data_IF_707899654255
#
_entry.id   IF_707899654255
#
_cell.length_a   1.000
_cell.length_b   1.000
_cell.length_c   1.000
_cell.angle_alpha   90.00
_cell.angle_beta   90.00
_cell.angle_gamma   90.00
#
_symmetry.space_group_name_H-M   'P 1'
#
loop_
_entity.id
_entity.type
_entity.pdbx_description
1 polymer ?
#
# COMPACT_ATOMS: atom_id res chain seq x y z
N UNK A 1 1.10 17.47 0.76
CA UNK A 1 0.84 17.88 -0.76
C UNK A 1 2.02 17.63 -1.37
N UNK A 2 1.52 17.76 -2.68
CA UNK A 2 2.63 17.45 -3.48
C UNK A 2 3.37 18.50 -3.81
N UNK A 3 5.21 18.27 -4.39
CA UNK A 3 6.00 18.86 -4.42
C UNK A 3 5.45 19.88 -5.60
N UNK A 4 5.98 20.98 -5.77
CA UNK A 4 5.85 22.11 -6.75
C UNK A 4 5.55 21.27 -8.50
N UNK A 5 5.39 21.24 -9.11
CA UNK A 5 4.95 20.35 -10.88
C UNK A 5 4.54 19.19 -10.44
N UNK A 6 4.29 18.69 -9.41
CA UNK A 6 4.00 17.59 -9.40
C UNK A 6 2.13 16.84 -9.14
N UNK A 7 1.39 16.62 -9.49
CA UNK A 7 -0.05 16.09 -9.28
C UNK A 7 -0.16 14.64 -9.36
N UNK A 8 -1.85 14.33 -9.05
CA UNK A 8 -2.05 12.96 -9.60
C UNK A 8 -3.09 12.92 -10.49
N UNK A 9 -3.31 12.64 -11.39
CA UNK A 9 -4.23 12.70 -12.87
C UNK A 9 -5.20 12.24 -12.26
N UNK A 10 -6.34 12.64 -12.60
CA UNK A 10 -8.02 12.68 -11.96
C UNK A 10 -8.63 13.07 -13.56
N UNK A 11 -8.86 11.76 -14.21
CA UNK A 11 -9.10 11.75 -15.61
C UNK A 11 -10.73 12.38 -15.92
N UNK A 12 -11.36 12.72 -16.85
CA UNK A 12 -11.77 13.34 -17.31
C UNK A 12 -13.10 12.13 -17.56
N UNK A 13 -14.29 11.69 -17.16
CA UNK A 13 -15.32 11.12 -16.73
C UNK A 13 -15.12 9.62 -15.73
N UNK A 14 -14.33 10.29 -15.07
CA UNK A 14 -14.03 9.67 -13.74
C UNK A 14 -14.98 9.53 -12.73
N UNK A 15 -15.51 8.47 -12.16
CA UNK A 15 -16.41 8.20 -10.37
C UNK A 15 -15.26 8.60 -9.46
N UNK A 16 -15.57 9.11 -8.57
CA UNK A 16 -15.09 9.21 -6.91
C UNK A 16 -15.89 8.30 -5.91
N UNK A 17 -15.20 7.41 -5.88
CA UNK A 17 -15.43 6.41 -4.51
C UNK A 17 -15.39 6.65 -3.89
N UNK A 18 -15.93 6.79 -2.98
CA UNK A 18 -15.49 6.99 -1.17
C UNK A 18 -15.67 5.48 -0.03
N UNK A 19 -14.68 4.83 0.19
CA UNK A 19 -14.73 3.85 1.07
C UNK A 19 -14.12 4.55 2.45
N UNK A 20 -15.40 4.34 3.42
CA UNK A 20 -15.36 4.59 4.72
C UNK A 20 -15.09 3.61 5.95
N UNK A 21 -13.96 4.09 6.50
CA UNK A 21 -14.04 2.77 7.94
C UNK A 21 -13.54 3.45 9.04
N UNK A 22 -15.17 3.38 9.64
CA UNK A 22 -15.91 3.26 10.67
C UNK A 22 -16.07 2.23 12.03
N UNK A 23 -14.82 2.69 13.22
CA UNK A 23 -14.60 1.92 14.12
C UNK A 23 -15.81 2.51 15.55
N UNK A 24 -16.73 1.40 15.55
CA UNK A 24 -17.55 1.85 16.81
C UNK A 24 -17.09 2.33 18.06
N UNK A 25 -17.88 3.15 18.32
CA UNK A 25 -17.51 3.46 19.62
C UNK A 25 -18.70 3.23 21.14
N UNK A 26 -19.60 2.77 20.67
CA UNK A 26 -20.84 2.33 21.00
C UNK A 26 -22.50 3.56 21.32
N UNK A 27 -21.61 4.51 21.08
CA UNK A 27 -22.33 5.90 20.73
C UNK A 27 -23.78 5.93 19.89
N UNK A 28 -24.39 6.47 19.33
CA UNK A 28 -24.57 6.62 18.07
C UNK A 28 -24.75 8.27 18.02
N UNK A 29 -24.43 8.47 16.74
CA UNK A 29 -23.50 9.60 16.01
C UNK A 29 -23.62 9.95 14.39
N UNK A 30 -24.27 10.89 14.09
CA UNK A 30 -24.12 11.47 12.64
C UNK A 30 -22.87 12.00 12.30
N UNK A 31 -22.21 11.45 10.43
CA UNK A 31 -20.62 11.77 10.37
C UNK A 31 -21.63 12.78 8.59
N UNK A 32 -20.30 13.68 8.75
CA UNK A 32 -20.33 14.34 7.39
C UNK A 32 -19.28 14.66 6.82
N UNK A 33 -18.68 13.47 6.28
CA UNK A 33 -17.15 13.30 5.88
C UNK A 33 -17.34 14.25 4.56
N UNK A 34 -16.52 15.16 4.21
CA UNK A 34 -16.40 15.69 2.91
C UNK A 34 -15.43 16.05 2.27
N UNK A 35 -14.79 15.54 1.35
CA UNK A 35 -13.69 15.96 0.09
C UNK A 35 -13.36 17.06 -0.26
N UNK A 36 -12.12 17.65 -0.49
CA UNK A 36 -11.70 18.85 -0.96
C UNK A 36 -10.80 18.41 -1.90
N UNK A 37 -11.13 18.75 -3.68
CA UNK A 37 -10.02 18.24 -4.79
C UNK A 37 -9.57 19.77 -4.76
N UNK A 38 -7.96 20.16 -4.55
CA UNK A 38 -7.48 21.08 -5.34
C UNK A 38 -6.87 20.84 -6.72
N UNK A 39 -7.18 21.63 -7.55
CA UNK A 39 -6.60 21.46 -9.05
C UNK A 39 -5.57 21.96 -8.88
N UNK A 40 -4.33 21.50 -9.89
CA UNK A 40 -3.05 22.39 -10.24
C UNK A 40 -3.54 23.34 -11.32
N UNK A 41 -2.89 24.10 -10.68
CA UNK A 41 -2.68 25.73 -12.00
C UNK A 41 -2.76 25.15 -13.62
N UNK A 42 -1.42 25.28 -13.47
CA UNK A 42 -0.86 24.61 -14.53
C UNK A 42 -0.57 22.80 -14.63
N UNK A 43 -0.51 22.25 -15.71
CA UNK A 43 -0.55 20.95 -16.24
C UNK A 43 1.00 20.63 -15.40
N UNK A 44 1.08 19.10 -14.71
CA UNK A 44 1.96 19.28 -14.06
C UNK A 44 3.31 18.62 -14.75
N UNK A 45 4.61 18.62 -14.37
CA UNK A 45 5.67 18.26 -15.18
C UNK A 45 6.02 16.91 -14.86
N UNK A 46 5.37 16.50 -13.53
CA UNK A 46 5.50 15.01 -13.16
C UNK A 46 4.20 14.30 -12.42
N UNK A 47 4.05 13.39 -12.47
CA UNK A 47 2.73 12.75 -12.28
C UNK A 47 3.02 11.99 -10.45
N UNK A 48 2.86 12.37 -9.55
CA UNK A 48 1.93 11.43 -8.22
C UNK A 48 1.11 10.18 -8.78
N UNK A 49 1.72 9.10 -8.42
CA UNK A 49 1.30 7.67 -8.56
C UNK A 49 1.62 6.37 -7.69
N UNK A 50 0.91 5.40 -7.92
CA UNK A 50 1.46 4.55 -6.51
C UNK A 50 1.16 3.22 -7.18
N UNK A 51 1.36 2.35 -6.31
CA UNK A 51 1.34 0.69 -6.31
C UNK A 51 0.63 0.36 -5.13
N UNK A 52 1.12 -1.22 -5.08
CA UNK A 52 0.78 -2.07 -4.38
C UNK A 52 0.90 -4.04 -4.46
N UNK A 53 1.67 -4.51 -3.72
CA UNK A 53 1.65 -6.04 -3.79
C UNK A 53 1.10 -6.35 -2.97
N UNK A 54 0.38 -7.25 -3.35
CA UNK A 54 -1.05 -7.77 -2.59
C UNK A 54 -1.52 -9.34 -2.69
N UNK A 55 -1.68 -9.78 -1.84
CA UNK A 55 -1.85 -11.54 -1.96
C UNK A 55 -3.09 -11.28 -1.21
N UNK A 56 -4.80 -12.17 -1.92
CA UNK A 56 -5.86 -11.88 -1.22
C UNK A 56 -6.13 -13.84 -0.82
N UNK A 57 -5.33 -14.86 -1.39
CA UNK A 57 -5.41 -15.89 -1.62
C UNK A 57 -4.87 -16.81 -0.64
N UNK A 58 -4.43 -16.33 0.91
CA UNK A 58 -3.70 -17.05 1.87
C UNK A 58 -4.75 -17.30 2.76
N UNK A 59 -4.01 -18.53 3.53
CA UNK A 59 -4.89 -19.02 4.46
C UNK A 59 -3.88 -18.87 5.74
N UNK A 60 -3.94 -18.30 6.90
CA UNK A 60 -3.45 -18.23 8.17
C UNK A 60 -4.04 -19.22 9.02
N UNK A 61 -3.20 -20.48 9.12
CA UNK A 61 -3.71 -21.55 9.78
C UNK A 61 -3.55 -21.09 11.48
N UNK A 62 -4.80 -21.90 11.81
CA UNK A 62 -5.09 -21.51 13.72
C UNK A 62 -3.82 -22.09 14.37
N UNK A 63 -3.83 -21.04 15.71
CA UNK A 63 -2.44 -21.16 16.16
C UNK A 63 -1.06 -20.80 15.79
N UNK A 64 -0.93 -20.41 14.68
CA UNK A 64 0.41 -20.46 13.38
C UNK A 64 1.01 -19.00 14.44
N UNK A 65 1.49 -18.84 15.02
CA UNK A 65 2.78 -17.64 15.46
C UNK A 65 3.46 -16.78 14.56
N UNK A 66 3.58 -17.13 13.55
CA UNK A 66 4.27 -16.64 12.64
C UNK A 66 4.42 -17.37 11.23
N UNK A 67 3.50 -17.27 10.95
CA UNK A 67 2.39 -17.53 9.09
C UNK A 67 3.76 -16.60 8.44
N UNK A 68 3.89 -17.08 7.02
CA UNK A 68 4.62 -16.18 5.94
C UNK A 68 3.67 -16.00 5.37
N UNK A 69 3.23 -14.58 4.32
CA UNK A 69 2.63 -14.42 3.04
C UNK A 69 3.21 -13.44 2.29
N UNK A 70 3.81 -13.74 1.08
CA UNK A 70 4.14 -13.15 0.40
C UNK A 70 3.62 -12.66 -0.71
N UNK A 71 3.75 -11.30 -1.47
CA UNK A 71 3.48 -10.70 -2.97
C UNK A 71 4.13 -10.09 -3.36
N UNK A 72 4.20 -9.95 -4.62
CA UNK A 72 5.09 -9.43 -5.72
C UNK A 72 4.62 -8.41 -6.98
N UNK A 73 5.10 -7.61 -7.28
CA UNK A 73 4.23 -6.54 -8.12
C UNK A 73 5.77 -6.26 -9.08
N UNK A 74 5.67 -5.83 -11.04
CA UNK A 74 7.18 -5.47 -11.29
C UNK A 74 6.20 -3.95 -11.61
N UNK A 75 7.51 -3.37 -11.66
CA UNK A 75 7.28 -2.07 -12.22
C UNK A 75 7.80 -1.77 -13.56
N UNK A 76 6.70 -1.65 -14.17
CA UNK A 76 6.91 -1.09 -15.56
C UNK A 76 7.24 0.09 -16.14
N UNK A 77 7.42 0.90 -15.09
CA UNK A 77 8.52 1.71 -15.89
C UNK A 77 9.14 2.96 -15.26
N UNK A 78 10.71 3.02 -14.98
CA UNK A 78 11.45 4.04 -14.64
C UNK A 78 10.53 5.23 -13.21
N UNK A 79 10.94 4.45 -12.26
CA UNK A 79 9.73 5.26 -11.09
C UNK A 79 10.91 5.91 -10.25
N UNK A 80 10.12 7.04 -9.74
CA UNK A 80 10.74 7.56 -8.46
C UNK A 80 9.82 6.92 -7.17
N UNK A 81 10.58 6.67 -6.08
CA UNK A 81 9.98 5.59 -5.18
C UNK A 81 10.45 6.98 -4.32
N UNK A 82 9.02 7.25 -3.20
CA UNK A 82 9.35 8.15 -2.09
C UNK A 82 8.25 7.69 -1.07
N UNK A 83 7.33 6.87 -1.33
CA UNK A 83 7.19 6.21 0.50
C UNK A 83 6.48 5.14 0.45
N UNK A 84 6.68 3.87 1.23
CA UNK A 84 6.04 2.93 1.46
C UNK A 84 5.38 2.64 2.78
N UNK A 85 4.07 2.24 2.81
CA UNK A 85 2.90 2.02 3.17
C UNK A 85 2.44 0.69 3.99
N UNK A 86 3.12 0.18 4.87
CA UNK A 86 2.61 -1.56 5.06
C UNK A 86 1.06 -1.13 5.48
N UNK A 87 0.61 -2.65 5.19
CA UNK A 87 -0.98 -2.60 5.52
C UNK A 87 -1.18 -3.97 6.11
N UNK A 88 -1.41 -4.28 7.13
CA UNK A 88 -2.07 -5.61 7.38
C UNK A 88 -3.02 -5.22 8.64
N UNK A 89 -4.07 -6.14 9.75
CA UNK A 89 -4.83 -5.94 10.18
C UNK A 89 -4.03 -6.59 11.57
N UNK A 90 -4.72 -7.03 12.81
CA UNK A 90 -4.37 -7.05 14.28
C UNK A 90 -3.68 -7.76 14.68
N UNK A 91 -3.21 -9.62 12.90
CA UNK A 91 -2.82 -10.16 13.47
C UNK A 91 -0.97 -10.01 13.07
N UNK A 92 -0.97 -9.02 12.14
CA UNK A 92 0.26 -8.04 11.52
C UNK A 92 1.39 -7.94 12.60
N UNK A 93 2.72 -8.99 12.18
CA UNK A 93 3.82 -8.98 13.26
C UNK A 93 4.64 -7.87 12.70
N UNK A 94 5.66 -8.51 11.49
CA UNK A 94 6.23 -7.46 10.20
C UNK A 94 6.09 -7.43 9.00
N UNK A 95 6.54 -6.45 8.40
CA UNK A 95 6.86 -6.41 6.86
C UNK A 95 7.88 -6.06 6.09
N UNK A 96 8.53 -6.43 5.25
CA UNK A 96 9.46 -6.20 4.63
C UNK A 96 9.63 -6.49 3.28
N UNK A 97 10.09 -4.99 2.50
CA UNK A 97 9.88 -4.92 1.22
C UNK A 97 11.49 -5.06 0.67
N UNK A 98 11.46 -5.77 -0.57
CA UNK A 98 12.69 -6.14 -1.43
C UNK A 98 12.61 -5.72 -2.44
N UNK A 99 13.35 -4.63 -3.29
CA UNK A 99 13.72 -5.15 -4.68
C UNK A 99 14.28 -5.59 -5.59
N UNK A 100 13.80 -6.61 -6.09
CA UNK A 100 14.78 -7.02 -6.97
C UNK A 100 15.06 -6.43 -8.63
N UNK A 101 16.82 -6.07 -8.49
CA UNK A 101 16.57 -5.29 -10.15
C UNK A 101 16.38 -5.93 -11.18
N UNK A 102 16.65 -5.43 -12.35
CA UNK A 102 16.87 -6.27 -13.69
C UNK A 102 18.68 -6.70 -13.30
N UNK A 103 19.35 -6.32 -13.12
CA UNK A 103 20.61 -6.37 -13.02
C UNK A 103 21.24 -7.62 -12.07
N UNK A 104 20.24 -8.48 -11.45
CA UNK A 104 20.60 -9.73 -10.82
C UNK A 104 20.61 -9.10 -9.04
N UNK A 105 20.74 -7.89 -8.88
CA UNK A 105 20.99 -7.71 -7.36
C UNK A 105 19.95 -7.31 -6.60
N UNK A 106 19.65 -6.83 -4.99
CA UNK A 106 18.48 -6.83 -4.37
C UNK A 106 18.81 -5.81 -3.34
N UNK A 107 17.97 -5.30 -3.07
CA UNK A 107 18.40 -4.65 -2.21
C UNK A 107 16.83 -4.02 -0.75
N UNK A 108 16.99 -4.44 0.09
CA UNK A 108 15.75 -4.12 1.58
C UNK A 108 15.28 -2.46 1.63
N UNK A 109 14.08 -2.59 0.85
CA UNK A 109 13.64 -0.81 0.73
C UNK A 109 13.25 -0.18 2.07
N UNK A 110 12.98 -1.09 2.71
CA UNK A 110 12.05 -0.84 3.59
C UNK A 110 12.01 -2.25 5.00
N UNK A 111 12.51 -2.34 5.81
CA UNK A 111 11.37 -3.69 7.06
C UNK A 111 11.19 -2.65 8.33
N UNK A 112 9.97 -3.54 8.78
CA UNK A 112 9.08 -3.27 9.55
C UNK A 112 9.12 -4.34 10.88
N UNK A 113 10.31 -4.54 11.95
CA UNK A 113 9.92 -5.87 12.53
C UNK A 113 9.22 -5.93 13.50
N UNK A 114 8.44 -4.94 13.87
CA UNK A 114 7.61 -4.94 14.84
C UNK A 114 6.58 -3.86 14.69
N UNK A 115 5.88 -4.72 13.34
CA UNK A 115 4.35 -4.39 13.11
C UNK A 115 3.41 -3.95 14.21
N UNK A 116 2.55 -2.89 14.06
CA UNK A 116 1.00 -2.78 15.00
C UNK A 116 0.02 -1.75 14.09
N UNK A 117 -0.99 -2.68 14.47
CA UNK A 117 -1.97 -2.02 13.54
C UNK A 117 -2.65 -1.09 13.90
N UNK A 118 -2.08 -0.34 15.33
CA UNK A 118 -2.60 1.25 15.73
C UNK A 118 -1.67 2.05 14.87
N UNK A 119 -0.49 1.58 14.51
CA UNK A 119 0.66 2.82 13.65
C UNK A 119 0.75 2.33 12.54
N UNK A 120 -0.75 2.05 11.91
CA UNK A 120 -0.06 2.15 10.12
C UNK A 120 0.32 3.76 9.67
N UNK A 121 1.80 3.34 9.45
CA UNK A 121 1.80 4.78 8.75
C UNK A 121 2.89 4.41 7.23
N UNK A 122 2.93 5.62 6.80
CA UNK A 122 3.49 5.75 5.59
C UNK A 122 5.26 6.42 6.34
N UNK A 123 6.42 5.32 5.77
CA UNK A 123 7.42 5.43 5.91
C UNK A 123 8.03 6.14 4.49
N UNK A 124 8.15 7.75 4.61
CA UNK A 124 8.62 8.50 3.65
C UNK A 124 10.43 8.23 3.61
N UNK A 125 10.64 8.15 2.71
CA UNK A 125 12.02 7.95 1.70
C UNK A 125 13.38 8.95 2.13
N UNK A 126 13.59 9.38 3.19
CA UNK A 126 14.60 10.61 3.05
C UNK A 126 15.17 11.52 1.89
N UNK A 127 15.54 10.30 0.81
CA UNK A 127 15.94 10.82 -0.31
C UNK A 127 15.02 9.75 -1.33
N UNK A 128 13.89 10.48 -1.89
CA UNK A 128 13.56 9.79 -3.26
C UNK A 128 14.49 8.95 -4.01
N UNK A 129 14.16 8.05 -4.32
CA UNK A 129 14.76 6.32 -5.20
C UNK A 129 14.31 6.44 -6.20
N UNK A 130 14.98 6.98 -7.76
CA UNK A 130 15.26 5.73 -8.55
C UNK A 130 14.88 3.63 -8.86
N UNK A 131 13.37 3.47 -8.80
CA UNK A 131 13.98 2.48 -9.13
C UNK A 131 13.19 1.92 -10.79
N UNK A 132 14.36 1.23 -11.36
CA UNK A 132 14.26 1.63 -12.67
C UNK A 132 12.79 0.27 -13.09
N UNK A 133 12.56 0.50 -14.47
CA UNK A 133 11.52 -0.42 -15.19
C UNK A 133 12.20 -1.83 -15.09
N UNK A 134 11.61 -2.87 -14.89
CA UNK A 134 11.81 -4.39 -14.47
C UNK A 134 11.98 -4.83 -13.24
N UNK A 135 12.42 -3.75 -12.16
CA UNK A 135 12.52 -4.12 -10.89
C UNK A 135 11.33 -4.82 -10.06
N UNK A 136 11.63 -6.09 -9.80
CA UNK A 136 10.22 -6.75 -9.23
C UNK A 136 10.50 -6.49 -7.19
N UNK A 137 9.38 -5.43 -7.34
CA UNK A 137 8.92 -5.19 -5.63
C UNK A 137 8.35 -6.63 -5.39
N UNK A 138 9.03 -7.13 -4.36
CA UNK A 138 8.58 -8.18 -3.31
C UNK A 138 8.53 -7.71 -1.66
N UNK A 139 6.81 -8.25 -1.49
CA UNK A 139 6.47 -7.66 0.29
C UNK A 139 6.19 -8.93 0.79
N UNK A 140 6.99 -9.40 1.86
CA UNK A 140 7.26 -10.57 2.74
C UNK A 140 6.32 -9.60 3.91
N UNK A 141 5.50 -10.79 4.80
CA UNK A 141 4.38 -10.02 5.37
C UNK A 141 4.46 -11.43 6.88
N UNK A 142 4.84 -11.29 7.76
CA UNK A 142 3.78 -12.51 8.85
C UNK A 142 3.50 -12.02 10.07
N UNK A 143 2.61 -12.94 9.95
CA UNK A 143 0.96 -12.78 11.08
C UNK A 143 1.17 -13.49 12.04
N UNK A 144 0.94 -13.18 13.31
CA UNK A 144 0.65 -14.14 14.63
C UNK A 144 -0.86 -14.60 15.09
N UNK A 145 -1.27 -15.41 14.72
CA UNK A 145 -2.05 -16.10 14.92
C UNK A 145 -2.09 -16.96 15.87
N UNK A 146 -1.31 -16.87 16.98
CA UNK A 146 -1.03 -17.63 18.23
C UNK A 146 -2.06 -17.16 19.21
N UNK A 147 -1.85 -17.74 20.25
CA UNK A 147 -2.76 -17.40 21.82
C UNK A 147 -2.41 -16.45 22.51
N UNK A 148 -0.80 -16.17 21.92
CA UNK A 148 0.01 -15.40 22.33
C UNK A 148 -0.01 -13.80 21.98
N UNK A 149 -0.81 -13.68 21.18
CA UNK A 149 -1.07 -12.18 20.52
C UNK A 149 -2.28 -11.81 21.26
N UNK A 150 -2.49 -11.03 22.07
CA UNK A 150 -3.22 -10.23 22.71
C UNK A 150 -4.19 -9.18 21.32
N UNK A 151 -3.72 -9.47 20.57
CA UNK A 151 -4.67 -8.64 19.64
C UNK A 151 -5.74 -9.64 18.90
N UNK A 152 -5.21 -10.86 19.19
CA UNK A 152 -5.62 -11.94 18.05
C UNK A 152 -7.11 -12.07 18.90
N UNK A 153 -8.82 -12.25 18.23
CA UNK A 153 -9.99 -12.27 18.77
C UNK A 153 -10.20 -13.51 18.89
N UNK A 154 -9.57 -14.67 17.60
CA UNK A 154 -9.70 -16.01 18.20
C UNK A 154 -8.92 -16.76 17.38
N UNK A 155 -7.57 -17.48 18.19
CA UNK A 155 -6.31 -18.13 17.91
C UNK A 155 -6.93 -19.51 17.15
N UNK A 156 -8.28 -19.73 17.49
CA UNK A 156 -8.73 -21.66 17.15
C UNK A 156 -8.80 -21.30 15.78
N UNK A 157 -8.74 -20.23 15.08
CA UNK A 157 -9.66 -20.13 13.66
C UNK A 157 -8.67 -19.78 12.59
N UNK A 158 -8.74 -20.68 11.50
CA UNK A 158 -7.94 -20.32 10.15
C UNK A 158 -8.34 -18.61 9.83
N UNK A 159 -7.94 -18.07 9.13
CA UNK A 159 -7.87 -16.67 9.24
C UNK A 159 -7.56 -16.55 8.02
N UNK A 160 -8.26 -15.58 7.18
CA UNK A 160 -8.23 -15.31 5.36
C UNK A 160 -8.60 -13.72 5.27
N UNK A 161 -8.29 -13.60 3.83
CA UNK A 161 -8.35 -12.30 3.50
C UNK A 161 -9.47 -11.91 3.81
N UNK A 162 -10.11 -10.54 3.86
CA UNK A 162 -11.36 -9.70 4.15
C UNK A 162 -10.94 -8.01 4.58
N UNK A 163 -12.13 -7.60 4.58
CA UNK A 163 -12.20 -6.10 4.78
C UNK A 163 -12.08 -5.74 6.75
N UNK A 164 -12.42 -6.99 7.10
CA UNK A 164 -12.77 -6.69 8.76
C UNK A 164 -11.71 -6.86 9.89
N UNK A 165 -11.60 -6.10 10.34
CA UNK A 165 -10.24 -6.19 11.20
C UNK A 165 -10.19 -7.17 11.99
N UNK A 166 -11.33 -8.19 12.20
CA UNK A 166 -10.58 -9.70 12.53
C UNK A 166 -10.59 -10.75 11.29
N UNK A 167 -10.54 -10.73 10.40
CA UNK A 167 -9.93 -11.15 9.21
C UNK A 167 -8.50 -10.61 8.82
N UNK A 168 -7.90 -10.70 7.79
CA UNK A 168 -6.36 -10.53 7.32
C UNK A 168 -6.61 -9.55 6.04
N UNK A 169 -5.43 -8.44 6.23
CA UNK A 169 -4.98 -7.99 4.78
C UNK A 169 -3.27 -8.54 4.50
N UNK A 170 -2.95 -8.67 3.46
CA UNK A 170 -1.17 -8.26 3.08
C UNK A 170 -1.43 -7.46 2.16
N UNK A 171 -1.20 -6.13 2.23
CA UNK A 171 -0.67 -5.16 1.21
C UNK A 171 0.55 -4.21 1.94
N UNK A 172 1.73 -4.63 0.66
CA UNK A 172 2.17 -3.73 0.61
C UNK A 172 2.01 -2.33 -0.40
N UNK A 173 1.80 -1.32 0.20
CA UNK A 173 1.50 -0.32 -0.65
C UNK A 173 3.18 1.09 -0.78
N UNK A 174 3.08 1.48 -2.44
CA UNK A 174 3.89 2.65 -2.25
C UNK A 174 3.76 4.07 -2.83
N UNK A 175 3.97 5.24 -2.49
CA UNK A 175 3.93 6.48 -3.72
C UNK A 175 5.07 6.45 -4.52
N UNK A 176 4.82 6.66 -5.23
CA UNK A 176 5.72 6.98 -5.77
C UNK A 176 5.57 7.98 -7.33
N UNK A 177 6.29 8.88 -8.25
CA UNK A 177 6.68 10.12 -9.25
C UNK A 177 7.07 9.33 -10.42
N UNK A 178 5.99 9.56 -11.73
CA UNK A 178 6.71 9.11 -12.83
C UNK A 178 6.56 10.31 -13.76
N UNK A 179 7.12 10.47 -14.70
CA UNK A 179 7.27 11.02 -15.84
C UNK A 179 5.82 11.15 -16.49
N UNK A 180 5.25 12.27 -16.90
CA UNK A 180 3.56 12.08 -17.71
C UNK A 180 3.70 11.49 -19.24
N UNK A 181 2.69 10.99 -19.47
CA UNK A 181 2.98 10.14 -20.70
C UNK A 181 3.50 11.01 -21.74
N UNK A 182 3.67 10.51 -23.11
CA UNK A 182 4.47 11.48 -24.13
C UNK A 182 2.68 11.58 -24.41
N UNK A 183 2.72 13.38 -24.98
CA UNK A 183 1.49 13.66 -24.98
C UNK A 183 0.94 12.66 -26.55
N UNK A 184 0.10 11.77 -26.41
CA UNK A 184 -1.02 11.32 -27.73
C UNK A 184 -1.07 12.93 -28.62
N UNK A 185 -0.89 12.50 -29.60
CA UNK A 185 -1.63 14.06 -30.33
C UNK A 185 -2.61 13.18 -30.74
N UNK A 186 -3.53 13.40 -29.86
CA UNK A 186 -5.14 12.85 -31.03
C UNK A 186 -5.05 13.48 -32.17
N UNK A 187 -4.75 13.05 -32.93
CA UNK A 187 -5.50 13.45 -34.62
C UNK A 187 -7.01 13.85 -34.45
N UNK A 188 -7.44 14.93 -34.79
CA UNK A 188 -9.12 15.47 -35.10
C UNK A 188 -9.42 14.55 -35.73
N UNK A 189 -10.30 13.85 -35.61
CA UNK A 189 -11.35 13.00 -36.22
C UNK A 189 -12.13 14.38 -37.75
#
# INVERSE_FOLDING_TARGET
>A
MFAPGVSRLLRGNSDIVLQIHYTTNGTAATDRTVVGVVYAKEPPTRLAVGGMALNPRFVIPANDGNHEVTATRMIEKDTLLTSLTPHMHVRGKDMTYIAHYPDGTSETLLSVPKYDFNWQITYELATPKTIPAGTKMEVIAHYDNSAGNKANPDPSKDVKWGDQTWEEMMIGFWSSIVEPPAKTTVQPQ
#
